data_IF_398315033531
#
_entry.id   IF_398315033531
#
_cell.length_a   1.000
_cell.length_b   1.000
_cell.length_c   1.000
_cell.angle_alpha   90.00
_cell.angle_beta   90.00
_cell.angle_gamma   90.00
#
_symmetry.space_group_name_H-M   'P 1'
#
loop_
_entity.id
_entity.type
_entity.pdbx_description
1 polymer ?
#
# COMPACT_ATOMS: atom_id res chain seq x y z
N UNK A 1 -4.08 16.97 -13.71
CA UNK A 1 -2.63 17.77 -13.16
C UNK A 1 -3.08 17.20 -11.83
N UNK A 2 -1.65 16.64 -11.29
CA UNK A 2 -1.11 16.14 -9.88
C UNK A 2 -1.04 17.42 -9.81
N UNK A 3 -1.97 17.87 -8.34
CA UNK A 3 -1.19 19.09 -7.39
C UNK A 3 -0.58 18.81 -6.73
N UNK A 4 0.62 19.13 -6.66
CA UNK A 4 1.47 19.23 -5.19
C UNK A 4 1.18 19.71 -4.47
N UNK A 5 0.98 19.60 -2.83
CA UNK A 5 1.15 20.26 -1.60
C UNK A 5 2.36 19.73 -0.80
N UNK A 6 2.64 21.11 -0.42
CA UNK A 6 3.90 21.22 0.75
C UNK A 6 3.29 20.97 1.87
N UNK A 7 3.27 20.10 2.96
CA UNK A 7 3.44 19.63 4.08
C UNK A 7 4.22 19.74 5.16
N UNK A 8 4.06 20.26 6.25
CA UNK A 8 5.52 20.21 7.42
C UNK A 8 4.87 18.73 7.87
N UNK A 9 5.71 17.23 7.97
CA UNK A 9 6.61 16.60 8.99
C UNK A 9 7.21 16.67 10.23
N UNK A 10 7.43 15.67 10.44
CA UNK A 10 8.19 15.04 11.81
C UNK A 10 9.12 15.02 11.58
N UNK A 11 10.55 15.66 11.45
CA UNK A 11 11.90 15.03 11.23
C UNK A 11 12.39 13.54 11.18
N UNK A 12 11.72 13.01 12.36
CA UNK A 12 11.98 11.79 12.93
C UNK A 12 10.72 10.41 12.26
N UNK A 13 9.59 11.35 11.50
CA UNK A 13 9.07 10.57 10.36
C UNK A 13 9.50 10.42 9.02
N UNK A 14 9.96 11.75 8.60
CA UNK A 14 11.05 11.98 7.41
C UNK A 14 12.06 11.10 7.33
N UNK A 15 13.05 10.68 8.59
CA UNK A 15 13.81 9.89 8.59
C UNK A 15 13.45 8.38 8.29
N UNK A 16 12.61 8.12 9.33
CA UNK A 16 11.94 6.62 9.22
C UNK A 16 11.60 6.32 7.82
N UNK A 17 11.50 7.52 7.18
CA UNK A 17 9.98 6.76 5.84
C UNK A 17 11.32 6.97 4.68
N UNK A 18 12.46 7.88 4.88
CA UNK A 18 13.59 7.80 3.93
C UNK A 18 14.52 6.28 3.85
N UNK A 19 14.91 5.75 5.91
CA UNK A 19 15.31 4.42 5.53
C UNK A 19 14.58 3.05 4.76
N UNK A 20 12.89 3.53 4.93
CA UNK A 20 11.89 2.26 4.19
C UNK A 20 12.21 2.60 2.95
N UNK A 21 11.90 3.55 1.91
CA UNK A 21 11.66 4.32 1.33
C UNK A 21 12.90 3.49 0.09
N UNK A 22 14.59 3.31 0.63
CA UNK A 22 15.38 3.07 0.03
C UNK A 22 15.27 1.63 0.49
N UNK A 23 14.67 0.41 1.02
CA UNK A 23 14.58 -0.71 1.26
C UNK A 23 13.62 -1.25 0.57
N UNK A 24 12.71 -0.39 0.73
CA UNK A 24 11.54 -0.62 -0.90
C UNK A 24 11.64 -0.29 -2.37
N UNK A 25 12.34 0.27 -2.76
CA UNK A 25 12.71 0.83 -4.03
C UNK A 25 11.81 2.08 -4.24
N UNK A 26 11.13 3.14 -2.76
CA UNK A 26 9.83 3.77 -3.17
C UNK A 26 10.70 5.18 -3.17
N UNK A 27 10.05 6.26 -3.47
CA UNK A 27 10.45 7.90 -3.39
C UNK A 27 10.04 7.97 -1.45
N UNK A 28 10.30 8.76 -0.89
CA UNK A 28 10.20 9.43 0.77
C UNK A 28 8.85 9.36 0.62
N UNK A 29 8.12 10.34 -0.65
CA UNK A 29 6.64 10.62 -0.13
C UNK A 29 6.14 9.32 -0.89
N UNK A 30 6.16 8.81 -1.74
CA UNK A 30 5.65 6.98 -1.71
C UNK A 30 5.57 6.44 -0.74
N UNK A 31 6.50 6.32 0.48
CA UNK A 31 6.74 5.15 1.32
C UNK A 31 4.98 6.46 2.63
N UNK A 32 5.61 7.60 2.39
CA UNK A 32 4.65 8.24 3.86
C UNK A 32 3.46 7.97 2.89
N UNK A 33 3.03 8.15 1.67
CA UNK A 33 1.72 7.71 0.87
C UNK A 33 1.48 6.04 0.94
N UNK A 34 2.14 5.30 0.89
CA UNK A 34 2.10 3.93 0.84
C UNK A 34 1.32 3.60 3.04
N UNK A 35 1.80 4.29 3.76
CA UNK A 35 1.80 4.09 5.28
C UNK A 35 0.19 5.14 5.19
N UNK A 36 0.09 6.07 5.00
CA UNK A 36 -1.14 6.64 5.34
C UNK A 36 -2.31 5.62 4.31
N UNK A 37 -2.39 4.98 3.34
CA UNK A 37 -2.60 4.37 2.50
C UNK A 37 -3.19 2.82 3.40
N UNK A 38 -2.47 1.92 4.08
CA UNK A 38 -2.28 1.03 5.12
C UNK A 38 -2.88 1.25 6.11
N UNK A 39 -2.90 2.23 7.06
CA UNK A 39 -3.05 2.90 8.05
C UNK A 39 -4.61 3.40 7.94
N UNK A 40 -5.08 3.40 6.94
CA UNK A 40 -6.27 4.33 6.39
C UNK A 40 -7.14 2.74 6.23
N UNK A 41 -6.41 2.08 5.41
CA UNK A 41 -7.41 0.70 5.06
C UNK A 41 -7.41 -0.61 6.52
N UNK A 42 -6.25 -0.15 7.17
CA UNK A 42 -6.65 -0.81 8.56
C UNK A 42 -7.22 -0.71 9.54
N UNK A 43 -7.67 1.24 9.95
CA UNK A 43 -8.32 1.53 10.13
C UNK A 43 -10.13 1.25 9.75
N UNK A 44 -10.36 1.37 8.78
CA UNK A 44 -11.41 0.86 8.22
C UNK A 44 -11.91 -0.76 8.34
N UNK A 45 -10.48 -1.27 8.26
CA UNK A 45 -11.12 -2.84 8.49
C UNK A 45 -10.20 -3.52 9.79
N UNK A 46 -10.56 -3.23 10.93
CA UNK A 46 -10.01 -3.70 11.96
C UNK A 46 -9.75 -4.97 12.39
N UNK A 47 -10.57 -5.93 11.83
CA UNK A 47 -10.33 -7.40 11.28
C UNK A 47 -9.32 -8.13 10.96
N UNK A 48 -8.78 -7.33 9.88
CA UNK A 48 -7.88 -7.50 8.59
C UNK A 48 -6.79 -7.62 9.60
N UNK A 49 -5.38 -8.58 8.88
CA UNK A 49 -4.06 -8.63 9.40
C UNK A 49 -3.20 -7.26 8.47
N UNK A 50 -2.55 -6.43 9.17
CA UNK A 50 -1.99 -5.23 8.29
C UNK A 50 -1.08 -5.77 7.20
N UNK A 51 -0.40 -7.54 7.18
CA UNK A 51 0.33 -7.93 6.00
C UNK A 51 -0.60 -8.48 4.66
N UNK A 52 -2.06 -8.66 5.40
CA UNK A 52 -3.33 -9.11 4.51
C UNK A 52 -3.37 -7.63 3.30
N UNK A 53 -3.41 -6.54 4.41
CA UNK A 53 -3.82 -5.19 3.53
C UNK A 53 -2.78 -5.01 2.77
N UNK A 54 -1.97 -4.49 3.03
CA UNK A 54 -0.16 -4.81 2.61
C UNK A 54 -0.48 -5.30 1.34
N UNK A 55 -0.51 -6.96 1.09
CA UNK A 55 -0.44 -8.09 0.38
C UNK A 55 -1.65 -7.78 -0.62
N UNK A 56 -3.14 -7.18 -0.65
CA UNK A 56 -4.14 -6.84 -1.06
C UNK A 56 -3.82 -5.40 -2.07
N UNK A 57 -3.34 -4.56 -1.08
CA UNK A 57 -2.58 -3.19 -1.97
C UNK A 57 -1.96 -3.77 -2.76
N UNK A 58 -1.19 -4.17 -3.03
CA UNK A 58 0.37 -4.48 -3.47
C UNK A 58 -0.73 -5.25 -4.72
N UNK A 59 -1.55 -6.38 -4.59
CA UNK A 59 -2.50 -7.21 -6.13
C UNK A 59 -2.98 -6.06 -6.60
N UNK A 60 -3.52 -5.31 -5.76
CA UNK A 60 -4.74 -4.05 -6.65
C UNK A 60 -3.65 -3.10 -7.80
N UNK A 61 -2.17 -3.02 -7.12
CA UNK A 61 -1.89 -2.15 -8.47
C UNK A 61 -0.98 -3.09 -9.07
N UNK A 62 -0.84 -4.17 -9.39
CA UNK A 62 -0.65 -4.90 -10.50
C UNK A 62 -1.20 -4.45 -11.58
N UNK A 63 -0.92 -5.03 -13.13
CA UNK A 63 -1.39 -4.53 -13.96
C UNK A 63 -2.34 -5.79 -14.64
N UNK A 64 -3.82 -5.40 -14.45
CA UNK A 64 -4.55 -6.27 -15.27
C UNK A 64 -4.19 -7.39 -15.99
N UNK A 65 -3.59 -7.08 -17.09
CA UNK A 65 -3.20 -8.04 -18.03
C UNK A 65 -2.11 -9.07 -17.94
N UNK A 66 -1.93 -8.58 -16.17
CA UNK A 66 -1.05 -10.10 -15.59
C UNK A 66 -1.68 -10.96 -14.88
N UNK A 67 -2.74 -10.20 -14.46
CA UNK A 67 -3.74 -10.99 -13.95
C UNK A 67 -4.21 -12.69 -14.25
N UNK A 68 -4.48 -13.72 -13.96
CA UNK A 68 -4.96 -14.82 -14.37
C UNK A 68 -6.50 -14.59 -13.40
N UNK A 69 -7.57 -15.43 -14.00
CA UNK A 69 -9.08 -15.66 -13.74
C UNK A 69 -8.62 -16.83 -12.89
N UNK A 70 -9.80 -16.53 -11.78
CA UNK A 70 -9.58 -17.27 -11.03
C UNK A 70 -10.50 -18.46 -10.99
N UNK A 71 -10.08 -19.71 -10.85
CA UNK A 71 -10.70 -20.86 -10.87
C UNK A 71 -11.15 -21.30 -10.09
N UNK A 72 -12.05 -21.61 -9.47
CA UNK A 72 -12.56 -21.95 -8.18
C UNK A 72 -12.54 -23.83 -8.28
N UNK A 73 -11.90 -24.60 -7.30
CA UNK A 73 -12.16 -25.63 -7.08
C UNK A 73 -13.29 -26.36 -7.11
N UNK A 74 -14.39 -25.57 -7.25
CA UNK A 74 -15.28 -26.40 -6.92
C UNK A 74 -16.35 -26.12 -7.80
N UNK A 75 -16.97 -26.47 -8.85
CA UNK A 75 -18.08 -25.71 -9.81
C UNK A 75 -19.15 -26.46 -8.63
N UNK A 76 -19.94 -25.81 -7.81
CA UNK A 76 -20.84 -25.41 -6.96
C UNK A 76 -22.21 -26.59 -8.00
N UNK A 77 -22.50 -27.76 -7.69
CA UNK A 77 -23.86 -28.26 -8.39
C UNK A 77 -24.90 -27.68 -8.34
#
# INVERSE_FOLDING_TARGET
>A
MTVSTSIRINHHLYEQAKQDAVAEHRTIAGQIEFWAQVGRASIDNPDLPVDFIVASLASMAEPREQSIPFVPRTVRK
#
